data_IF_984964236786
#
_entry.id   IF_984964236786
#
_cell.length_a   1.000
_cell.length_b   1.000
_cell.length_c   1.000
_cell.angle_alpha   90.00
_cell.angle_beta   90.00
_cell.angle_gamma   90.00
#
_symmetry.space_group_name_H-M   'P 1'
#
loop_
_entity.id
_entity.type
_entity.pdbx_description
1 polymer ?
#
# COMPACT_ATOMS: atom_id res chain seq x y z
N UNK A 1 -21.19 15.94 18.80
CA UNK A 1 -19.64 14.68 19.14
C UNK A 1 -19.56 13.48 18.38
N UNK A 2 -19.54 13.34 17.14
CA UNK A 2 -20.02 12.23 16.87
C UNK A 2 -18.83 10.77 16.66
N UNK A 3 -18.55 10.18 17.76
CA UNK A 3 -17.57 9.23 18.33
C UNK A 3 -17.75 8.38 16.85
N UNK A 4 -17.46 8.31 15.87
CA UNK A 4 -17.48 7.27 14.59
C UNK A 4 -16.52 6.19 14.99
N UNK A 5 -17.20 4.84 15.03
CA UNK A 5 -16.29 3.87 15.65
C UNK A 5 -16.07 3.36 14.00
N UNK A 6 -14.38 3.50 14.57
CA UNK A 6 -13.99 3.09 12.62
C UNK A 6 -13.96 1.51 13.02
N UNK A 7 -14.88 1.57 11.58
CA UNK A 7 -14.62 0.02 11.41
C UNK A 7 -13.34 -0.99 10.57
N UNK A 8 -13.07 -1.72 11.92
CA UNK A 8 -11.84 -2.85 11.22
C UNK A 8 -12.36 -4.01 10.78
N UNK A 9 -10.84 -4.35 9.45
CA UNK A 9 -10.81 -5.68 9.22
C UNK A 9 -9.93 -6.34 9.95
N UNK A 10 -9.86 -7.54 9.77
CA UNK A 10 -9.30 -8.89 10.23
C UNK A 10 -8.48 -9.08 8.70
N UNK A 11 -6.91 -8.62 9.07
CA UNK A 11 -5.89 -9.57 8.12
C UNK A 11 -5.19 -10.34 9.07
N UNK A 12 -4.70 -11.50 7.88
CA UNK A 12 -3.61 -12.45 8.31
C UNK A 12 -2.21 -12.19 7.25
N UNK A 13 -1.31 -12.16 8.17
CA UNK A 13 -0.08 -12.59 7.64
C UNK A 13 0.75 -13.82 7.85
N UNK A 14 2.32 -14.10 8.28
CA UNK A 14 2.79 -15.43 8.65
C UNK A 14 2.69 -15.32 10.39
N UNK A 15 2.63 -14.16 10.82
CA UNK A 15 2.45 -14.05 12.39
C UNK A 15 1.39 -14.13 12.95
N UNK A 16 0.26 -14.03 12.05
CA UNK A 16 -1.40 -14.30 12.73
C UNK A 16 -2.03 -13.25 12.37
N UNK A 17 -3.10 -13.53 12.66
CA UNK A 17 -4.32 -12.14 12.79
C UNK A 17 -3.98 -11.19 13.42
N UNK A 18 -4.44 -9.50 12.72
CA UNK A 18 -3.98 -8.69 12.56
C UNK A 18 -5.31 -7.59 12.80
N UNK A 19 -6.03 -6.45 13.20
CA UNK A 19 -6.79 -5.42 12.82
C UNK A 19 -6.66 -4.55 11.98
N UNK A 20 -6.75 -4.00 11.24
CA UNK A 20 -6.33 -2.36 10.44
C UNK A 20 -7.68 -2.29 10.07
N UNK A 21 -7.83 -0.46 10.16
CA UNK A 21 -8.87 0.36 9.52
C UNK A 21 -9.45 -0.43 8.51
N UNK A 22 -10.79 -0.89 7.89
CA UNK A 22 -11.66 -1.22 7.36
C UNK A 22 -11.36 -0.06 5.80
N UNK A 23 -11.19 1.10 6.03
CA UNK A 23 -11.10 2.49 4.85
C UNK A 23 -9.30 2.93 4.50
N UNK A 24 -8.47 1.68 5.29
CA UNK A 24 -7.05 2.21 5.27
C UNK A 24 -6.60 1.38 3.89
N UNK A 25 -6.20 1.54 2.55
CA UNK A 25 -5.14 1.50 1.63
C UNK A 25 -4.34 0.45 2.35
N UNK A 26 -3.37 0.25 3.29
CA UNK A 26 -2.53 -0.32 3.49
C UNK A 26 -2.84 -1.77 4.69
N UNK A 27 -2.56 -2.35 4.31
CA UNK A 27 -2.33 -3.84 5.52
C UNK A 27 -2.10 -3.99 6.34
N UNK A 28 -1.89 -5.64 6.96
CA UNK A 28 -1.39 -5.66 8.29
C UNK A 28 0.33 -5.64 8.38
N UNK A 29 0.98 -5.66 7.03
CA UNK A 29 2.69 -5.43 7.33
C UNK A 29 3.03 -3.96 7.14
N UNK A 30 2.17 -3.23 6.82
CA UNK A 30 2.16 -2.05 7.19
C UNK A 30 1.50 -1.52 9.10
N UNK A 31 0.98 -1.76 9.45
CA UNK A 31 0.56 -1.38 10.28
C UNK A 31 1.23 -2.11 11.30
N UNK A 32 2.10 -3.22 11.20
CA UNK A 32 3.03 -4.13 11.84
C UNK A 32 3.98 -3.03 11.98
N UNK A 33 4.42 -2.61 11.09
CA UNK A 33 5.79 -2.03 11.26
C UNK A 33 5.57 -0.39 11.46
N UNK A 34 4.46 -0.02 11.90
CA UNK A 34 4.13 1.35 12.17
C UNK A 34 4.03 1.19 13.73
N UNK A 35 3.43 0.16 14.10
CA UNK A 35 4.05 -0.49 15.88
C UNK A 35 4.92 -0.49 16.19
N UNK A 36 5.88 -1.21 15.57
CA UNK A 36 7.04 -1.65 15.89
C UNK A 36 8.45 -0.75 16.01
N UNK A 37 7.96 -0.26 14.82
CA UNK A 37 8.97 1.01 14.34
C UNK A 37 8.75 2.76 14.76
N UNK A 38 7.25 3.10 15.51
CA UNK A 38 7.99 4.38 15.87
C UNK A 38 8.19 5.26 16.84
N UNK A 39 9.94 5.18 16.20
CA UNK A 39 11.40 5.76 16.95
C UNK A 39 11.15 7.30 16.76
N UNK A 40 11.09 7.89 15.48
CA UNK A 40 11.78 9.11 15.26
C UNK A 40 10.21 10.17 15.19
N UNK A 41 9.03 9.38 14.65
CA UNK A 41 7.96 9.84 15.25
C UNK A 41 7.94 10.60 13.55
N UNK A 42 8.76 10.32 12.32
CA UNK A 42 8.62 11.08 11.19
C UNK A 42 8.32 9.41 10.39
N UNK A 43 7.35 9.78 9.70
CA UNK A 43 6.76 8.78 8.98
C UNK A 43 7.02 8.82 7.25
N UNK A 44 6.83 8.50 6.63
CA UNK A 44 7.41 8.23 5.30
C UNK A 44 6.93 8.76 4.04
N UNK A 45 5.38 9.47 4.99
CA UNK A 45 4.59 10.15 3.70
C UNK A 45 5.08 11.52 3.59
N UNK A 46 6.78 11.65 5.00
CA UNK A 46 7.13 13.06 4.94
C UNK A 46 8.23 13.52 3.29
N UNK A 47 8.40 11.91 3.11
CA UNK A 47 9.11 11.70 2.09
C UNK A 47 8.70 11.40 0.76
N UNK A 48 7.54 12.34 -0.34
CA UNK A 48 7.03 11.77 -1.64
C UNK A 48 7.90 11.36 -2.17
N UNK A 49 8.88 11.80 -2.30
CA UNK A 49 9.73 11.43 -3.99
C UNK A 49 10.23 9.83 -3.69
N UNK A 50 10.53 9.31 -2.48
CA UNK A 50 10.45 7.72 -2.25
C UNK A 50 9.22 7.11 -2.85
N UNK A 51 8.11 7.77 -2.04
CA UNK A 51 6.83 7.61 -2.23
C UNK A 51 6.36 6.81 -4.27
N UNK A 52 6.86 8.31 -4.75
CA UNK A 52 6.37 8.20 -6.21
C UNK A 52 7.60 7.34 -6.73
N UNK A 53 8.99 7.41 -6.22
CA UNK A 53 9.89 6.49 -6.59
C UNK A 53 9.57 4.62 -6.44
N UNK A 54 8.85 4.39 -5.48
CA UNK A 54 8.38 2.94 -5.56
C UNK A 54 7.00 2.68 -6.60
N UNK A 55 5.80 3.38 -6.52
CA UNK A 55 4.95 3.31 -7.27
C UNK A 55 5.46 3.29 -8.72
N UNK A 56 6.64 4.10 -9.62
CA UNK A 56 7.53 4.02 -10.43
C UNK A 56 7.97 2.77 -10.77
N UNK A 57 8.56 2.04 -9.79
CA UNK A 57 9.19 0.94 -9.49
C UNK A 57 8.19 -0.56 -9.91
N UNK A 58 7.21 -0.30 -9.14
CA UNK A 58 6.20 -1.04 -9.07
C UNK A 58 5.22 -0.83 -10.04
N UNK A 59 4.86 0.01 -11.30
CA UNK A 59 4.69 0.03 -12.24
C UNK A 59 4.97 -0.46 -13.26
N UNK A 60 6.93 -0.56 -13.48
CA UNK A 60 7.65 -0.98 -13.99
C UNK A 60 7.70 -2.24 -14.27
N UNK A 61 7.53 -2.91 -12.54
CA UNK A 61 7.72 -4.39 -12.81
C UNK A 61 6.32 -5.07 -12.98
N UNK A 62 4.80 -4.41 -12.56
CA UNK A 62 4.23 -5.23 -13.18
C UNK A 62 4.18 -4.70 -15.01
N UNK A 63 4.64 -3.75 -15.73
CA UNK A 63 4.35 -4.28 -17.10
C UNK A 63 5.41 -4.73 -17.78
N UNK A 64 6.68 -5.18 -17.13
CA UNK A 64 7.77 -6.31 -17.40
C UNK A 64 6.87 -7.75 -16.86
N UNK A 65 6.34 -8.20 -16.13
CA UNK A 65 5.85 -9.22 -15.65
C UNK A 65 4.95 -9.63 -16.49
N UNK A 66 3.83 -8.74 -17.14
CA UNK A 66 2.60 -8.86 -18.13
C UNK A 66 3.51 -9.63 -19.46
N UNK A 67 4.17 -8.84 -19.71
CA UNK A 67 5.41 -9.10 -21.39
C UNK A 67 6.52 -10.61 -20.60
N UNK A 68 6.05 -11.12 -19.69
CA UNK A 68 6.95 -12.41 -19.56
C UNK A 68 5.78 -13.26 -19.22
N UNK A 69 4.36 -12.72 -19.19
CA UNK A 69 3.26 -13.54 -19.17
C UNK A 69 3.20 -14.21 -17.65
N UNK A 70 3.70 -13.62 -16.65
CA UNK A 70 3.74 -14.36 -14.92
C UNK A 70 2.66 -13.20 -14.34
N UNK A 71 1.91 -12.45 -15.23
CA UNK A 71 0.78 -11.23 -14.58
C UNK A 71 -0.08 -11.27 -15.81
N UNK A 72 -1.30 -11.88 -15.39
CA UNK A 72 -2.34 -11.46 -16.00
C UNK A 72 -2.78 -9.87 -16.55
N UNK A 73 -3.13 -9.46 -18.08
CA UNK A 73 -3.40 -7.99 -18.25
C UNK A 73 -4.31 -7.34 -17.26
N UNK A 74 -5.00 -7.97 -16.70
CA UNK A 74 -6.16 -7.40 -16.25
C UNK A 74 -5.73 -6.53 -14.56
N UNK A 75 -4.87 -7.72 -13.88
CA UNK A 75 -4.14 -6.89 -12.77
C UNK A 75 -3.37 -6.38 -13.06
N UNK A 76 -2.74 -6.27 -13.85
CA UNK A 76 -1.64 -5.64 -14.22
C UNK A 76 -1.84 -3.92 -14.60
N UNK A 77 -3.01 -4.32 -15.81
CA UNK A 77 -3.42 -2.68 -15.57
C UNK A 77 -4.39 -1.90 -14.34
N UNK A 78 -4.78 -3.36 -13.68
CA UNK A 78 -5.53 -2.73 -12.17
C UNK A 78 -4.08 -1.77 -11.26
N UNK A 79 -3.13 -2.54 -11.40
CA UNK A 79 -1.38 -2.00 -10.61
C UNK A 79 -1.27 -0.63 -11.22
N UNK A 80 -1.21 -0.40 -12.50
CA UNK A 80 -0.12 0.60 -13.24
C UNK A 80 -1.10 1.61 -13.18
N UNK A 81 -2.73 1.36 -12.69
CA UNK A 81 -3.89 2.53 -12.86
C UNK A 81 -3.39 3.10 -11.54
N UNK A 82 -3.46 2.51 -10.38
CA UNK A 82 -2.84 2.63 -9.11
C UNK A 82 -2.03 3.48 -8.66
N UNK A 83 -0.46 2.59 -9.49
CA UNK A 83 0.58 3.64 -9.09
C UNK A 83 0.56 4.85 -9.50
N UNK A 84 -0.25 5.43 -11.22
CA UNK A 84 -0.43 6.40 -11.81
C UNK A 84 -1.06 7.48 -11.18
N UNK A 85 -2.07 6.48 -10.06
CA UNK A 85 -2.71 7.83 -9.40
C UNK A 85 -1.69 8.36 -8.07
N UNK A 86 -0.81 7.21 -7.51
CA UNK A 86 0.46 7.98 -6.59
C UNK A 86 1.01 8.54 -7.34
N UNK A 87 1.74 8.47 -8.60
CA UNK A 87 2.84 8.95 -9.61
C UNK A 87 2.06 10.67 -9.61
N UNK A 88 0.50 10.73 -9.92
CA UNK A 88 -0.29 11.97 -9.95
C UNK A 88 -0.38 12.48 -8.86
N UNK A 89 0.22 12.30 -7.53
CA UNK A 89 -0.02 12.58 -5.83
C UNK A 89 -1.53 12.42 -5.30
N UNK A 90 -2.15 11.39 -6.13
CA UNK A 90 -3.24 11.06 -5.20
C UNK A 90 -3.06 9.82 -4.60
N UNK A 91 -2.99 9.78 -3.47
CA UNK A 91 -2.50 8.79 -2.55
C UNK A 91 -2.97 9.15 -0.99
#
# INVERSE_FOLDING_TARGET
MHSGEIAMRIERDSLGEFEVPAEAKYGVHSMRAYKNFFISGVPVSEFPELVIALAQVKKAAAAANTKLGVLDAERARAIQDACDEIIGGAH
#
